data_IF_353509115442
#
_entry.id   IF_353509115442
#
_cell.length_a   1.000
_cell.length_b   1.000
_cell.length_c   1.000
_cell.angle_alpha   90.00
_cell.angle_beta   90.00
_cell.angle_gamma   90.00
#
_symmetry.space_group_name_H-M   'P 1'
#
loop_
_entity.id
_entity.type
_entity.pdbx_description
1 polymer ?
#
# COMPACT_ATOMS: atom_id res chain seq x y z
N UNK A 1 -3.70 -8.30 -14.10
CA UNK A 1 -3.02 -7.24 -13.46
C UNK A 1 -3.80 -6.79 -12.13
N UNK A 2 -4.37 -5.67 -12.89
CA UNK A 2 -5.64 -5.07 -11.89
C UNK A 2 -6.21 -5.97 -10.80
N UNK A 3 -6.73 -7.28 -11.45
CA UNK A 3 -7.77 -8.19 -10.46
C UNK A 3 -6.94 -8.88 -9.45
N UNK A 4 -5.39 -9.27 -9.60
CA UNK A 4 -4.44 -9.10 -8.68
C UNK A 4 -4.81 -8.35 -7.64
N UNK A 5 -4.29 -7.28 -7.54
CA UNK A 5 -4.81 -6.30 -6.52
C UNK A 5 -5.58 -6.13 -6.02
N UNK A 6 -6.66 -6.45 -6.90
CA UNK A 6 -8.12 -5.91 -6.42
C UNK A 6 -8.13 -7.29 -4.98
N UNK A 7 -8.05 -8.38 -5.45
CA UNK A 7 -8.02 -9.64 -4.57
C UNK A 7 -7.40 -9.76 -3.12
N UNK A 8 -6.07 -9.16 -3.59
CA UNK A 8 -5.42 -9.02 -2.17
C UNK A 8 -5.68 -7.80 -1.42
N UNK A 9 -6.26 -6.49 -2.02
CA UNK A 9 -6.72 -5.71 -1.40
C UNK A 9 -7.92 -6.46 -0.52
N UNK A 10 -8.78 -7.34 -0.88
CA UNK A 10 -10.32 -7.64 0.03
C UNK A 10 -9.34 -8.60 0.75
N UNK A 11 -8.77 -9.46 0.10
CA UNK A 11 -7.91 -10.49 1.18
C UNK A 11 -7.39 -9.52 2.46
N UNK A 12 -6.23 -9.10 2.31
CA UNK A 12 -5.63 -8.40 3.44
C UNK A 12 -6.57 -7.21 4.21
N UNK A 13 -7.45 -6.66 3.45
CA UNK A 13 -8.00 -5.65 4.11
C UNK A 13 -9.61 -5.64 4.40
N UNK A 14 -10.28 -6.57 4.06
CA UNK A 14 -11.72 -6.91 3.41
C UNK A 14 -12.41 -5.72 3.04
N UNK A 15 -11.92 -5.27 1.89
CA UNK A 15 -12.53 -4.20 1.31
C UNK A 15 -12.63 -4.53 0.06
N UNK A 16 -14.32 -4.38 -0.74
CA UNK A 16 -14.08 -4.29 -2.21
C UNK A 16 -14.14 -3.40 -2.74
N UNK A 17 -12.87 -2.76 -3.61
CA UNK A 17 -12.61 -2.05 -4.15
C UNK A 17 -13.24 -1.94 -5.66
N UNK A 18 -13.79 -1.10 -6.45
CA UNK A 18 -13.48 -0.72 -7.95
C UNK A 18 -12.81 0.18 -8.58
N UNK A 19 -12.48 0.14 -9.73
CA UNK A 19 -11.57 1.83 -10.33
C UNK A 19 -10.34 2.19 -9.90
N UNK A 20 -9.69 1.19 -9.25
CA UNK A 20 -8.43 2.05 -9.20
C UNK A 20 -7.39 2.27 -10.39
N UNK A 21 -6.45 3.25 -9.77
CA UNK A 21 -5.63 3.65 -10.71
C UNK A 21 -4.20 3.19 -10.69
N UNK A 22 -3.60 2.99 -11.65
CA UNK A 22 -2.23 2.94 -11.92
C UNK A 22 -1.44 3.97 -11.79
N UNK A 23 -0.50 4.26 -10.74
CA UNK A 23 0.52 4.99 -10.93
C UNK A 23 1.88 4.70 -11.19
N UNK A 24 2.38 4.05 -10.65
CA UNK A 24 4.14 4.11 -11.56
C UNK A 24 4.37 2.30 -10.60
N UNK A 25 5.69 2.25 -11.45
CA UNK A 25 6.15 1.16 -10.62
C UNK A 25 7.50 1.54 -10.20
N UNK A 26 8.42 0.49 -8.75
CA UNK A 26 9.05 0.76 -8.57
C UNK A 26 10.09 -0.25 -7.92
N UNK A 27 11.15 -0.34 -8.81
CA UNK A 27 12.48 -1.53 -8.90
C UNK A 27 13.21 -1.36 -7.50
N UNK A 28 13.06 -2.03 -6.58
CA UNK A 28 13.34 -1.97 -5.35
C UNK A 28 14.66 -3.48 -5.53
N UNK A 29 15.96 -2.53 -5.04
CA UNK A 29 17.15 -4.15 -4.81
C UNK A 29 17.46 -4.33 -3.06
N UNK A 30 17.75 -5.42 -2.93
CA UNK A 30 18.25 -5.62 -1.66
C UNK A 30 19.74 -6.62 -2.39
N UNK A 31 20.63 -6.85 -1.53
CA UNK A 31 21.85 -7.57 -1.59
C UNK A 31 21.33 -9.61 -1.88
N UNK A 32 20.10 -10.02 -1.43
CA UNK A 32 19.59 -11.21 -1.42
C UNK A 32 18.36 -10.95 -2.47
N UNK A 33 18.03 -10.24 -2.70
CA UNK A 33 16.66 -10.66 -3.81
C UNK A 33 16.74 -8.75 -4.06
N UNK A 34 15.75 -8.81 -5.15
CA UNK A 34 15.21 -8.09 -6.00
C UNK A 34 13.29 -8.14 -6.22
N UNK A 35 12.98 -7.08 -5.80
CA UNK A 35 11.29 -6.66 -6.26
C UNK A 35 11.00 -6.04 -6.89
N UNK A 36 9.56 -5.71 -7.71
CA UNK A 36 8.96 -4.60 -7.87
C UNK A 36 7.79 -4.52 -7.23
N UNK A 37 7.46 -2.76 -6.81
CA UNK A 37 6.19 -2.55 -6.28
C UNK A 37 6.00 -2.21 -7.34
N UNK A 38 4.40 -2.27 -7.78
CA UNK A 38 3.14 -2.24 -8.63
C UNK A 38 2.23 -1.51 -8.00
N UNK A 39 2.53 0.33 -8.05
CA UNK A 39 1.85 1.06 -7.10
C UNK A 39 0.39 1.50 -7.93
N UNK A 40 -0.29 1.10 -6.95
CA UNK A 40 -1.81 1.72 -7.23
C UNK A 40 -2.78 2.93 -6.47
N UNK A 41 -3.61 3.64 -6.93
CA UNK A 41 -4.41 4.32 -6.22
C UNK A 41 -5.49 4.54 -5.64
N UNK A 42 -6.35 4.94 -4.92
CA UNK A 42 -7.91 5.43 -4.73
C UNK A 42 -7.71 6.18 -3.94
N UNK A 43 -8.94 7.38 -4.37
CA UNK A 43 -9.18 8.01 -3.31
C UNK A 43 -10.74 7.50 -2.55
N UNK A 44 -10.32 7.61 -1.46
CA UNK A 44 -11.86 7.44 -0.60
C UNK A 44 -12.40 8.14 -0.05
N UNK A 45 -14.13 8.26 -0.15
CA UNK A 45 -14.70 9.65 0.41
C UNK A 45 -14.48 9.42 1.93
N UNK A 46 -14.44 8.39 2.92
CA UNK A 46 -14.11 8.47 4.39
C UNK A 46 -13.42 7.04 4.52
N UNK A 47 -13.18 6.88 5.77
CA UNK A 47 -12.20 5.90 6.17
C UNK A 47 -13.35 4.87 6.48
N UNK A 48 -13.16 3.72 5.65
CA UNK A 48 -14.20 2.27 5.61
C UNK A 48 -13.39 1.78 6.64
N UNK A 49 -14.38 0.85 7.74
CA UNK A 49 -13.55 0.29 8.47
C UNK A 49 -12.64 -0.89 7.66
N UNK A 50 -11.93 -1.28 8.34
CA UNK A 50 -10.74 -2.55 7.63
C UNK A 50 -10.76 -3.56 8.92
N UNK A 51 -10.59 -4.62 7.76
CA UNK A 51 -10.67 -5.99 8.73
C UNK A 51 -9.42 -6.86 8.05
N UNK A 52 -8.65 -6.85 9.08
CA UNK A 52 -7.34 -7.16 8.94
C UNK A 52 -7.38 -8.62 8.55
N UNK A 53 -5.98 -9.10 7.58
CA UNK A 53 -5.99 -10.70 7.58
C UNK A 53 -4.85 -10.94 8.77
N UNK A 54 -5.37 -11.52 9.95
CA UNK A 54 -4.07 -12.06 11.31
C UNK A 54 -3.31 -12.78 10.71
N UNK A 55 -3.76 -13.69 9.84
CA UNK A 55 -2.12 -14.18 9.21
C UNK A 55 -1.26 -13.92 8.58
N UNK A 56 -1.58 -12.48 8.08
CA UNK A 56 -0.32 -11.62 7.62
C UNK A 56 0.03 -10.25 8.30
N UNK A 57 -1.06 -10.36 9.05
CA UNK A 57 -0.96 -8.47 9.70
C UNK A 57 -1.57 -8.89 10.65
N UNK A 58 -0.55 -7.83 11.90
CA UNK A 58 -0.66 -7.60 13.07
C UNK A 58 -1.98 -6.63 13.70
N UNK A 59 -2.02 -5.39 13.01
CA UNK A 59 -2.58 -4.05 13.14
C UNK A 59 -2.75 -3.44 12.29
N UNK A 60 -4.02 -2.76 11.88
CA UNK A 60 -4.09 -1.48 11.01
C UNK A 60 -4.23 -0.24 11.82
N UNK A 61 -3.48 1.07 11.33
CA UNK A 61 -3.63 2.23 11.52
C UNK A 61 -3.89 3.31 10.24
N UNK A 62 -5.28 4.15 10.29
CA UNK A 62 -5.49 5.18 9.62
C UNK A 62 -4.00 6.65 9.35
N UNK A 63 -3.20 6.94 9.17
CA UNK A 63 -2.20 7.94 9.36
C UNK A 63 -2.32 8.96 7.90
N UNK A 64 -1.88 9.70 8.45
CA UNK A 64 -1.46 11.00 7.03
C UNK A 64 -0.07 10.75 6.78
N UNK A 65 0.24 11.00 5.67
CA UNK A 65 1.42 10.39 4.41
C UNK A 65 2.99 10.73 5.62
N UNK A 66 3.08 12.36 6.14
CA UNK A 66 3.64 12.69 7.17
C UNK A 66 3.79 11.32 8.65
N UNK A 67 2.87 11.37 9.31
CA UNK A 67 3.01 10.11 10.23
C UNK A 67 3.22 9.01 9.69
N UNK A 68 3.18 8.46 8.72
CA UNK A 68 3.61 7.40 8.15
C UNK A 68 5.31 7.19 7.78
N UNK A 69 5.64 8.58 7.67
CA UNK A 69 6.83 8.26 7.26
C UNK A 69 7.84 8.39 8.32
N UNK A 70 7.41 8.47 10.02
CA UNK A 70 8.11 8.10 11.10
C UNK A 70 7.88 7.10 11.64
N UNK A 71 7.52 6.07 10.87
CA UNK A 71 6.93 4.62 11.26
C UNK A 71 8.35 3.58 10.71
N UNK A 72 8.72 2.35 11.08
CA UNK A 72 9.56 1.56 10.70
C UNK A 72 8.75 0.90 9.70
N UNK A 73 9.04 1.86 8.37
CA UNK A 73 8.42 1.30 7.09
C UNK A 73 9.39 0.05 6.49
N UNK A 74 8.76 -1.09 5.72
CA UNK A 74 9.49 -1.30 4.78
C UNK A 74 10.44 -0.97 3.55
N UNK A 75 11.24 -0.95 3.49
CA UNK A 75 12.67 -0.45 3.51
C UNK A 75 12.13 0.53 1.56
N UNK A 76 12.39 1.18 1.38
CA UNK A 76 12.07 1.70 0.11
C UNK A 76 10.35 2.34 0.31
N UNK A 77 9.47 2.10 0.94
CA UNK A 77 7.81 2.19 1.18
C UNK A 77 8.34 4.09 1.39
N UNK A 78 9.29 4.13 2.25
CA UNK A 78 8.82 5.98 2.34
C UNK A 78 9.49 6.78 1.04
N UNK A 79 10.33 6.02 0.28
CA UNK A 79 10.34 6.86 -0.91
C UNK A 79 8.85 6.79 -1.69
N UNK A 80 8.34 5.73 -2.10
CA UNK A 80 6.93 5.60 -2.61
C UNK A 80 5.91 7.10 -2.21
N UNK A 81 5.98 6.93 -0.91
CA UNK A 81 5.15 7.97 -0.04
C UNK A 81 5.43 9.31 0.05
N UNK A 82 6.70 9.73 -0.66
CA UNK A 82 7.54 11.13 -1.04
C UNK A 82 7.27 11.18 -2.24
N UNK A 83 6.98 10.41 -2.89
CA UNK A 83 7.20 9.98 -4.32
C UNK A 83 5.45 10.74 -4.94
N UNK A 84 4.54 9.99 -3.97
CA UNK A 84 2.85 10.30 -4.65
C UNK A 84 2.38 11.16 -3.95
N UNK A 85 2.93 11.76 -2.97
CA UNK A 85 2.36 12.97 -2.29
C UNK A 85 3.25 14.09 -2.09
N UNK A 86 4.54 13.77 -3.15
CA UNK A 86 5.32 15.14 -3.10
C UNK A 86 5.97 15.94 -1.88
N UNK A 87 5.98 14.90 -1.01
CA UNK A 87 6.44 15.30 0.07
C UNK A 87 7.80 15.18 0.59
#
# INVERSE_FOLDING_TARGET
>A
MDDAILREVQEETGLELKNIKYFKKLYVQYPEYEFIYHIYHKKLKEKPQIKINLEEHKKHIWKSPEQALEENLIQELDACIKMYYKI
#
